data_IF_968341128084
#
_entry.id   IF_968341128084
#
_cell.length_a   1.000
_cell.length_b   1.000
_cell.length_c   1.000
_cell.angle_alpha   90.00
_cell.angle_beta   90.00
_cell.angle_gamma   90.00
#
_symmetry.space_group_name_H-M   'P 1'
#
loop_
_entity.id
_entity.type
_entity.pdbx_description
1 polymer ?
#
# COMPACT_ATOMS: atom_id res chain seq x y z
N UNK A 1 5.46 -3.48 18.23
CA UNK A 1 5.92 -2.38 18.77
C UNK A 1 7.35 -2.18 18.89
N UNK A 2 8.25 -1.61 18.60
CA UNK A 2 9.28 -1.75 18.75
C UNK A 2 9.71 -0.61 20.08
N UNK A 3 10.97 -0.74 20.08
CA UNK A 3 11.45 0.09 21.91
C UNK A 3 12.54 1.19 20.78
N UNK A 4 11.50 2.28 20.45
CA UNK A 4 11.47 3.52 20.27
C UNK A 4 11.86 4.74 21.68
N UNK A 5 12.27 5.54 21.49
CA UNK A 5 12.21 7.00 22.10
C UNK A 5 10.85 7.78 21.74
N UNK A 6 10.38 8.32 23.12
CA UNK A 6 9.35 9.24 22.95
C UNK A 6 9.12 9.79 21.33
N UNK A 7 7.86 9.39 20.44
CA UNK A 7 7.67 9.89 19.12
C UNK A 7 7.06 11.70 19.59
N UNK A 8 7.70 12.57 19.54
CA UNK A 8 7.33 14.06 19.62
C UNK A 8 6.67 14.40 18.53
N UNK A 9 6.73 13.62 17.04
CA UNK A 9 5.67 14.02 15.82
C UNK A 9 4.70 14.29 16.26
N UNK A 10 4.18 15.75 15.25
CA UNK A 10 2.71 16.32 15.47
C UNK A 10 2.56 16.71 14.27
N UNK A 11 1.43 15.95 13.29
CA UNK A 11 1.50 16.74 11.90
C UNK A 11 0.47 18.46 12.17
N UNK A 12 0.38 18.46 13.26
CA UNK A 12 -0.79 19.60 13.77
C UNK A 12 0.07 20.70 13.72
N UNK A 13 1.24 20.56 14.21
CA UNK A 13 2.22 21.78 14.43
C UNK A 13 2.90 22.55 13.42
N UNK A 14 2.45 21.82 12.11
CA UNK A 14 3.59 22.43 10.71
C UNK A 14 4.73 22.55 11.12
N UNK A 15 5.79 21.41 11.69
CA UNK A 15 7.06 21.59 11.74
C UNK A 15 7.44 21.32 10.53
N UNK A 16 8.12 21.78 10.13
CA UNK A 16 9.20 21.55 8.68
C UNK A 16 10.60 20.72 8.70
N UNK A 17 11.53 20.69 10.12
CA UNK A 17 12.52 20.85 10.11
C UNK A 17 12.79 20.55 11.88
N UNK A 18 13.87 19.40 12.18
CA UNK A 18 14.76 19.76 13.45
C UNK A 18 15.80 20.24 13.46
N UNK A 19 16.07 20.86 14.34
CA UNK A 19 17.23 21.86 14.54
C UNK A 19 18.26 21.63 15.62
N UNK A 20 19.49 21.13 15.84
CA UNK A 20 20.13 20.81 17.30
C UNK A 20 20.66 21.43 17.69
N UNK A 21 20.60 21.99 18.89
CA UNK A 21 21.17 23.16 19.21
C UNK A 21 22.81 22.57 19.95
N UNK A 22 23.70 23.88 19.97
CA UNK A 22 25.12 23.74 20.29
C UNK A 22 24.99 23.08 21.96
N UNK A 23 25.74 22.11 21.80
CA UNK A 23 26.23 22.03 23.05
C UNK A 23 25.27 20.95 23.97
N UNK A 24 24.37 20.47 23.30
CA UNK A 24 23.24 19.62 23.65
C UNK A 24 23.31 18.00 22.99
N UNK A 25 23.25 17.00 24.07
CA UNK A 25 23.27 15.86 23.27
C UNK A 25 21.91 15.56 22.40
N UNK A 26 23.14 14.78 21.37
CA UNK A 26 21.75 13.93 20.13
C UNK A 26 20.93 13.27 20.75
N UNK A 27 19.64 12.92 20.75
CA UNK A 27 18.65 12.34 20.79
C UNK A 27 18.07 11.65 19.72
N UNK A 28 18.13 10.20 19.94
CA UNK A 28 17.19 9.04 18.59
C UNK A 28 16.11 9.72 18.45
N UNK A 29 15.44 10.41 19.29
CA UNK A 29 13.88 11.31 19.17
C UNK A 29 13.57 12.12 18.10
N UNK A 30 15.24 13.15 18.17
CA UNK A 30 14.95 14.17 17.28
C UNK A 30 15.41 13.54 15.55
N UNK A 31 15.93 12.40 16.01
CA UNK A 31 16.42 12.03 14.37
C UNK A 31 15.02 11.35 14.13
N UNK A 32 13.89 10.68 14.90
CA UNK A 32 12.83 10.21 14.58
C UNK A 32 11.76 10.96 14.25
N UNK A 33 11.79 12.64 14.86
CA UNK A 33 10.76 13.17 14.16
C UNK A 33 11.34 14.21 13.09
N UNK A 34 12.51 14.05 12.10
CA UNK A 34 12.88 14.95 11.17
C UNK A 34 12.66 13.63 10.08
N UNK A 35 12.68 12.30 10.17
CA UNK A 35 12.56 11.54 9.09
C UNK A 35 10.44 11.72 9.23
N UNK A 36 10.37 11.88 10.28
CA UNK A 36 8.38 11.79 10.22
C UNK A 36 8.17 13.16 9.17
N UNK A 37 8.74 14.02 9.65
CA UNK A 37 8.15 15.54 9.11
C UNK A 37 8.62 15.52 7.83
N UNK A 38 9.60 14.95 7.30
CA UNK A 38 10.23 14.74 5.82
C UNK A 38 9.19 13.83 5.25
N UNK A 39 9.01 13.17 5.76
CA UNK A 39 8.06 12.04 4.95
C UNK A 39 6.48 12.49 5.14
N UNK A 40 6.03 13.31 6.02
CA UNK A 40 4.70 14.18 5.89
C UNK A 40 4.67 15.28 5.24
N UNK A 41 5.74 16.12 5.09
CA UNK A 41 5.80 17.03 3.85
C UNK A 41 5.92 16.28 2.23
N UNK A 42 6.63 15.39 2.50
CA UNK A 42 6.14 14.32 0.90
C UNK A 42 5.06 14.00 0.28
N UNK A 43 4.32 13.55 1.31
CA UNK A 43 2.80 13.44 1.38
C UNK A 43 2.16 14.42 0.94
N UNK A 44 2.20 15.12 1.85
CA UNK A 44 1.10 16.62 1.38
C UNK A 44 1.84 17.56 -0.06
N UNK A 45 2.96 17.59 -0.58
CA UNK A 45 3.49 17.89 -1.26
C UNK A 45 2.84 16.89 -2.46
N UNK A 46 2.86 15.65 -2.77
CA UNK A 46 2.46 14.72 -3.50
C UNK A 46 0.86 14.57 -3.27
N UNK A 47 0.24 14.97 -2.25
CA UNK A 47 -1.17 14.83 -2.62
C UNK A 47 -1.69 16.04 -2.92
N UNK A 48 -1.16 17.21 -2.89
CA UNK A 48 -1.78 18.91 -3.88
C UNK A 48 -1.21 18.85 -4.94
N UNK A 49 0.12 17.76 -5.47
CA UNK A 49 0.14 18.23 -6.57
C UNK A 49 -0.85 16.83 -7.85
N UNK A 50 -0.74 15.90 -7.28
CA UNK A 50 -1.85 14.76 -7.53
C UNK A 50 -2.65 14.36 -7.41
N UNK A 51 -3.70 13.79 -8.23
CA UNK A 51 -4.94 12.44 -7.52
C UNK A 51 -4.39 11.28 -7.47
N UNK A 52 -5.05 10.98 -6.64
CA UNK A 52 -4.85 9.27 -6.52
C UNK A 52 -5.13 8.72 -7.37
N UNK A 53 -4.24 7.73 -7.43
CA UNK A 53 -4.76 6.59 -8.87
C UNK A 53 -3.04 6.14 -9.59
N UNK A 54 -3.00 5.16 -10.37
CA UNK A 54 -2.38 4.42 -11.16
C UNK A 54 -1.98 5.18 -12.63
N UNK A 55 -0.57 5.40 -13.11
CA UNK A 55 0.15 5.75 -14.22
C UNK A 55 -0.48 5.36 -15.20
N UNK A 56 -1.22 6.84 -15.76
CA UNK A 56 -2.26 6.56 -17.35
C UNK A 56 -1.02 5.44 -18.32
N UNK A 57 -2.31 5.03 -19.08
CA UNK A 57 -1.92 4.14 -19.95
C UNK A 57 -1.45 2.58 -19.67
N UNK A 58 -1.35 2.75 -18.70
CA UNK A 58 -0.18 1.10 -17.88
C UNK A 58 -1.44 0.19 -17.57
N UNK A 59 -0.69 -1.42 -17.22
CA UNK A 59 -1.44 -2.21 -16.75
C UNK A 59 -2.02 -2.11 -15.07
N UNK A 60 -1.03 -1.24 -14.52
CA UNK A 60 -0.63 -1.44 -12.65
C UNK A 60 -2.14 -1.57 -12.24
N UNK A 61 -1.77 -2.76 -11.66
CA UNK A 61 -3.25 -2.93 -10.61
C UNK A 61 -4.76 -2.77 -11.71
N UNK A 62 -4.45 -3.70 -12.44
CA UNK A 62 -5.57 -4.43 -13.38
C UNK A 62 -6.06 -6.00 -12.56
N UNK A 63 -6.66 -5.89 -12.51
CA UNK A 63 -7.79 -6.64 -11.98
C UNK A 63 -8.45 -7.96 -12.98
N UNK A 64 -7.94 -8.66 -12.87
CA UNK A 64 -7.89 -9.87 -13.74
C UNK A 64 -9.16 -10.96 -13.35
N UNK A 65 -10.00 -11.65 -13.91
CA UNK A 65 -10.36 -13.21 -13.65
C UNK A 65 -9.83 -13.73 -13.65
N UNK A 66 -9.86 -15.55 -12.83
CA UNK A 66 -9.28 -16.49 -13.14
C UNK A 66 -10.47 -18.10 -13.14
N UNK A 67 -9.85 -18.60 -14.03
CA UNK A 67 -10.75 -20.00 -13.91
C UNK A 67 -11.55 -20.62 -12.54
N UNK A 68 -9.74 -20.32 -11.60
CA UNK A 68 -10.04 -20.50 -10.54
C UNK A 68 -11.58 -20.24 -9.79
N UNK A 69 -12.43 -20.99 -8.67
CA UNK A 69 -13.57 -20.56 -8.23
C UNK A 69 -13.09 -18.84 -7.13
N UNK A 70 -13.69 -18.15 -7.29
CA UNK A 70 -13.99 -17.00 -6.19
C UNK A 70 -12.51 -16.77 -6.23
N UNK A 71 -11.04 -16.05 -7.25
CA UNK A 71 -10.04 -16.14 -6.95
C UNK A 71 -9.97 -15.07 -8.01
N UNK A 72 -8.82 -14.19 -7.81
CA UNK A 72 -8.86 -12.61 -8.73
C UNK A 72 -7.13 -13.20 -9.36
N UNK A 73 -6.64 -12.52 -9.93
CA UNK A 73 -5.14 -12.49 -9.92
C UNK A 73 -5.58 -10.63 -10.42
N UNK A 74 -4.05 -9.91 -10.10
CA UNK A 74 -4.29 -8.43 -10.01
C UNK A 74 -2.50 -7.97 -10.26
N UNK A 75 -2.52 -7.49 -11.70
CA UNK A 75 -1.36 -7.03 -11.96
C UNK A 75 -0.21 -6.20 -10.90
N UNK A 76 0.91 -6.48 -10.75
CA UNK A 76 2.19 -5.60 -10.46
C UNK A 76 1.94 -4.09 -10.91
N UNK A 77 2.30 -3.33 -10.04
CA UNK A 77 2.21 -1.73 -10.75
C UNK A 77 2.72 -0.91 -9.22
N UNK A 78 2.71 0.37 -9.95
CA UNK A 78 2.81 1.60 -9.47
C UNK A 78 1.62 2.11 -8.77
N UNK A 79 1.29 3.09 -7.60
CA UNK A 79 -0.10 4.11 -7.60
C UNK A 79 0.56 4.66 -6.19
N UNK A 80 -0.17 5.90 -6.85
CA UNK A 80 -0.22 6.61 -5.69
C UNK A 80 -1.21 6.80 -4.57
N UNK A 81 -1.64 6.98 -3.47
CA UNK A 81 -2.81 6.94 -2.93
C UNK A 81 -2.81 8.13 -1.39
N UNK A 82 -3.07 9.11 -1.43
CA UNK A 82 -3.33 9.72 -0.67
C UNK A 82 -1.55 10.55 -0.27
N UNK A 83 -1.07 10.81 -1.36
CA UNK A 83 0.20 11.37 -1.72
C UNK A 83 1.28 10.23 -1.08
N UNK A 84 1.20 8.99 -1.10
CA UNK A 84 1.51 8.21 -0.70
C UNK A 84 2.07 7.04 -1.97
N UNK A 85 3.64 7.01 -2.24
CA UNK A 85 3.65 5.89 -3.62
C UNK A 85 3.49 4.67 -3.06
N UNK A 86 3.03 4.16 -3.68
CA UNK A 86 3.30 2.56 -3.63
C UNK A 86 3.77 1.38 -4.74
N UNK A 87 4.58 0.56 -4.62
CA UNK A 87 4.86 -0.23 -5.62
C UNK A 87 4.98 -1.76 -5.84
N UNK A 88 3.80 -2.89 -6.14
CA UNK A 88 4.07 -3.83 -5.51
C UNK A 88 4.63 -4.59 -7.28
N UNK A 89 5.78 -4.98 -6.99
CA UNK A 89 6.67 -5.55 -7.73
C UNK A 89 6.53 -7.20 -8.57
N UNK A 90 5.28 -7.55 -7.56
CA UNK A 90 4.93 -9.21 -8.39
C UNK A 90 3.77 -9.22 -8.44
N UNK A 91 2.91 -9.60 -9.48
CA UNK A 91 1.74 -10.18 -9.47
C UNK A 91 0.80 -10.72 -8.22
N UNK A 92 -0.10 -10.02 -7.72
CA UNK A 92 -0.83 -10.20 -6.26
C UNK A 92 -1.98 -11.42 -7.08
N UNK A 93 -2.13 -12.58 -6.29
CA UNK A 93 -3.30 -14.02 -6.02
C UNK A 93 -4.42 -13.37 -5.52
N UNK A 94 -5.14 -13.00 -5.11
CA UNK A 94 -6.18 -12.47 -4.12
C UNK A 94 -6.11 -13.95 -3.13
N UNK A 95 -6.38 -14.82 -3.18
CA UNK A 95 -6.28 -16.05 -2.22
C UNK A 95 -5.11 -16.59 -1.48
N UNK A 96 -3.46 -16.01 -2.58
CA UNK A 96 -2.43 -16.18 -1.49
C UNK A 96 -1.27 -15.19 -1.19
N UNK A 97 -2.38 -13.90 -0.82
CA UNK A 97 -1.58 -13.15 -0.06
C UNK A 97 -1.28 -12.93 1.39
N UNK A 98 -0.54 -12.53 1.77
CA UNK A 98 0.31 -12.42 3.16
C UNK A 98 -0.89 -12.71 4.17
N UNK A 99 -1.40 -11.61 4.26
CA UNK A 99 -2.97 -11.42 5.24
C UNK A 99 -4.10 -12.91 5.11
N UNK A 100 -4.17 -13.47 4.27
CA UNK A 100 -5.20 -14.17 4.00
C UNK A 100 -4.89 -15.41 5.33
N UNK A 101 -3.69 -15.35 5.63
CA UNK A 101 -3.05 -16.17 6.99
C UNK A 101 -4.06 -15.01 8.11
N UNK A 102 -4.55 -16.04 9.29
CA UNK A 102 -4.99 -14.78 10.19
C UNK A 102 -3.83 -14.59 11.38
N UNK A 103 -2.92 -15.37 11.37
CA UNK A 103 -1.48 -15.58 12.54
C UNK A 103 -0.65 -14.30 12.58
N UNK A 104 -0.95 -14.02 10.86
CA UNK A 104 -0.04 -13.12 10.16
C UNK A 104 -0.39 -11.81 10.10
N UNK A 105 -1.87 -11.88 9.73
CA UNK A 105 -2.77 -10.29 10.05
C UNK A 105 -2.80 -10.08 11.25
N UNK A 106 -3.06 -11.16 12.47
CA UNK A 106 -2.51 -10.44 13.70
C UNK A 106 -1.80 -9.82 14.32
N UNK A 107 -0.39 -10.55 13.58
CA UNK A 107 0.75 -10.12 14.30
C UNK A 107 1.34 -8.94 13.54
N UNK A 108 0.73 -8.82 12.09
CA UNK A 108 0.65 -7.38 11.43
C UNK A 108 -0.04 -6.19 12.38
N UNK A 109 -1.16 -6.88 13.06
CA UNK A 109 -1.92 -5.57 13.49
C UNK A 109 -3.16 -5.50 12.26
N UNK A 110 -3.08 -6.13 11.36
CA UNK A 110 -4.12 -5.73 9.80
C UNK A 110 -5.70 -6.71 10.02
N UNK A 111 -6.64 -6.39 9.62
CA UNK A 111 -7.64 -6.96 9.37
C UNK A 111 -7.48 -8.35 8.17
N UNK A 112 -8.01 -9.27 9.19
CA UNK A 112 -7.92 -10.68 8.03
C UNK A 112 -8.39 -10.45 6.97
N UNK A 113 -7.98 -11.11 5.58
CA UNK A 113 -8.23 -11.07 4.24
C UNK A 113 -9.39 -12.08 4.16
N UNK A 114 -10.80 -12.23 3.95
CA UNK A 114 -11.70 -13.32 3.68
C UNK A 114 -11.82 -14.07 2.78
N UNK A 115 -12.23 -15.31 2.53
CA UNK A 115 -11.66 -15.85 1.60
C UNK A 115 -13.58 -15.67 0.37
N UNK A 116 -13.60 -15.27 -0.80
CA UNK A 116 -14.33 -14.52 -1.93
C UNK A 116 -15.42 -15.68 -1.49
N UNK A 117 -16.83 -15.18 -1.22
CA UNK A 117 -17.97 -16.01 -1.48
C UNK A 117 -18.53 -16.20 -2.77
N UNK A 118 -19.25 -17.31 -2.99
CA UNK A 118 -19.96 -17.34 -4.25
C UNK A 118 -21.90 -16.94 -4.01
N UNK A 119 -22.53 -15.83 -4.56
CA UNK A 119 -23.17 -15.47 -4.20
C UNK A 119 -24.50 -16.38 -4.20
N UNK A 120 -25.33 -16.74 -2.84
CA UNK A 120 -26.40 -18.00 -3.07
C UNK A 120 -27.28 -17.61 -3.93
N UNK A 121 -28.31 -18.86 -3.93
CA UNK A 121 -29.77 -18.75 -4.37
C UNK A 121 -30.71 -19.21 -3.85
N UNK A 122 -32.13 -19.52 -4.12
CA UNK A 122 -33.15 -18.38 -4.88
C UNK A 122 -33.73 -17.85 -3.44
N UNK A 123 -34.92 -16.64 -3.48
CA UNK A 123 -35.74 -16.89 -4.72
C UNK A 123 -35.44 -16.29 -5.94
N UNK A 124 -36.11 -16.27 -7.23
CA UNK A 124 -36.02 -16.32 -8.64
C UNK A 124 -35.92 -14.65 -9.09
N UNK A 125 -35.18 -13.97 -9.98
CA UNK A 125 -34.84 -12.95 -10.62
C UNK A 125 -34.02 -12.07 -9.77
N UNK A 126 -33.47 -12.38 -8.94
CA UNK A 126 -32.37 -10.78 -8.00
C UNK A 126 -31.67 -10.65 -8.73
N UNK A 127 -30.96 -9.45 -8.42
CA UNK A 127 -30.18 -8.86 -9.46
C UNK A 127 -28.07 -9.60 -8.82
N UNK A 128 -27.77 -9.45 -9.65
CA UNK A 128 -26.04 -10.20 -9.94
C UNK A 128 -26.00 -8.88 -8.08
N UNK A 129 -24.98 -9.59 -7.62
CA UNK A 129 -24.33 -9.01 -6.37
C UNK A 129 -22.88 -8.44 -6.70
N UNK A 130 -23.18 -6.92 -6.30
CA UNK A 130 -21.66 -5.89 -7.02
C UNK A 130 -21.13 -6.13 -5.72
N UNK A 131 -19.82 -6.49 -6.12
CA UNK A 131 -18.19 -6.21 -4.92
C UNK A 131 -17.39 -5.32 -5.50
N UNK A 132 -16.79 -4.75 -4.51
CA UNK A 132 -15.95 -3.55 -4.98
C UNK A 132 -14.43 -3.63 -4.13
N UNK A 133 -13.62 -4.22 -5.54
CA UNK A 133 -12.09 -4.33 -5.16
C UNK A 133 -11.48 -3.52 -5.06
N UNK A 134 -10.66 -3.41 -4.02
CA UNK A 134 -9.87 -2.06 -3.24
C UNK A 134 -8.67 -2.74 -3.14
N UNK A 135 -7.44 -1.44 -3.70
CA UNK A 135 -6.21 -1.17 -2.61
C UNK A 135 -6.18 -1.02 -1.63
N UNK A 136 -5.66 -1.53 -0.29
CA UNK A 136 -5.62 -1.16 0.70
C UNK A 136 -4.21 -0.97 0.81
N UNK A 137 -3.38 0.17 1.52
CA UNK A 137 -2.60 0.62 1.17
C UNK A 137 -1.90 1.20 2.81
N UNK A 138 -1.07 0.69 3.55
CA UNK A 138 -0.53 1.13 4.87
C UNK A 138 0.93 0.98 4.92
N UNK A 139 1.37 1.52 6.52
CA UNK A 139 2.64 1.19 6.56
C UNK A 139 2.87 0.54 8.31
N UNK A 140 3.65 -0.31 8.29
CA UNK A 140 4.13 -1.31 9.43
C UNK A 140 5.51 -1.27 9.30
N UNK A 141 5.74 -1.54 10.97
CA UNK A 141 7.29 -1.87 11.10
C UNK A 141 7.82 -3.21 10.88
N UNK A 142 8.79 -3.23 10.10
CA UNK A 142 9.81 -4.47 10.19
C UNK A 142 10.82 -4.67 10.76
N UNK A 143 10.80 -5.52 11.80
CA UNK A 143 11.98 -6.07 12.32
C UNK A 143 12.97 -7.08 12.39
N UNK A 144 13.84 -7.25 13.11
CA UNK A 144 14.81 -8.83 13.11
C UNK A 144 14.10 -9.60 12.41
N UNK A 145 12.86 -10.06 13.24
CA UNK A 145 12.08 -11.06 13.52
C UNK A 145 11.95 -11.62 11.81
N UNK A 146 11.61 -10.51 10.84
CA UNK A 146 11.17 -10.93 9.24
C UNK A 146 12.25 -10.18 8.87
N UNK A 147 13.34 -9.59 8.89
CA UNK A 147 14.94 -8.99 8.10
C UNK A 147 15.95 -8.97 9.16
N UNK A 148 16.63 -10.61 8.68
CA UNK A 148 17.78 -10.72 10.23
C UNK A 148 18.56 -9.41 9.66
N UNK A 149 18.63 -8.96 8.61
CA UNK A 149 20.17 -7.99 8.20
C UNK A 149 19.73 -6.71 8.95
N UNK A 150 18.66 -6.46 9.96
CA UNK A 150 18.67 -5.54 10.89
C UNK A 150 19.66 -5.79 11.93
N UNK A 151 19.95 -6.75 12.33
CA UNK A 151 20.97 -6.96 12.97
C UNK A 151 22.68 -6.89 12.98
N UNK A 152 22.74 -6.09 13.55
CA UNK A 152 24.68 -5.62 13.20
C UNK A 152 25.49 -7.09 13.78
N UNK A 153 26.30 -7.25 12.55
CA UNK A 153 26.84 -8.21 13.05
C UNK A 153 27.81 -8.43 14.20
N UNK A 154 28.26 -6.84 14.65
CA UNK A 154 29.48 -6.50 14.99
C UNK A 154 29.31 -6.93 16.58
N UNK A 155 27.70 -6.60 16.70
CA UNK A 155 27.34 -6.15 18.54
C UNK A 155 26.13 -7.64 18.61
N UNK A 156 25.35 -7.92 17.45
CA UNK A 156 25.21 -9.50 17.86
C UNK A 156 23.28 -8.85 17.89
N UNK A 157 23.02 -7.31 17.85
CA UNK A 157 21.41 -6.66 18.36
C UNK A 157 20.94 -5.99 17.34
N UNK A 158 19.50 -6.31 17.22
CA UNK A 158 18.85 -5.41 16.35
C UNK A 158 19.22 -3.55 16.92
N UNK A 159 19.39 -2.78 15.81
CA UNK A 159 19.84 -1.48 15.96
C UNK A 159 18.88 -0.49 15.84
N UNK A 160 17.92 -0.90 15.37
CA UNK A 160 16.56 -0.13 14.60
C UNK A 160 15.51 -0.67 13.72
N UNK A 161 14.54 -0.37 13.83
CA UNK A 161 12.86 -1.35 12.69
C UNK A 161 13.01 -0.14 11.07
N UNK A 162 12.37 -0.60 10.27
CA UNK A 162 11.96 0.09 9.12
C UNK A 162 10.79 0.16 9.27
N UNK A 163 10.22 1.19 8.56
CA UNK A 163 8.93 0.83 8.36
C UNK A 163 8.58 0.54 6.86
N UNK A 164 7.78 -0.01 6.56
CA UNK A 164 7.38 -0.67 5.35
C UNK A 164 5.96 -0.07 4.30
N UNK A 165 6.25 0.01 3.51
CA UNK A 165 4.96 0.40 2.60
C UNK A 165 4.38 -1.19 2.04
N UNK A 166 3.05 -1.78 2.37
CA UNK A 166 2.54 -2.64 2.09
C UNK A 166 1.33 -1.77 1.38
N UNK A 167 1.04 -2.87 0.63
CA UNK A 167 -0.24 -3.13 0.20
C UNK A 167 -0.91 -4.59 0.05
N UNK A 168 -2.09 -4.53 0.06
CA UNK A 168 -3.23 -5.83 0.00
C UNK A 168 -4.23 -5.45 -1.03
N UNK A 169 -4.73 -6.22 -1.74
CA UNK A 169 -5.99 -6.08 -2.43
C UNK A 169 -7.02 -6.73 -1.57
N UNK A 170 -7.97 -5.96 -1.28
CA UNK A 170 -9.30 -6.74 -0.86
C UNK A 170 -10.40 -6.53 -1.32
N UNK A 171 -11.83 -6.95 -1.03
CA UNK A 171 -13.52 -6.77 -1.41
C UNK A 171 -13.88 -6.46 -0.48
N UNK A 172 -15.20 -6.00 -0.93
CA UNK A 172 -16.03 -5.45 -0.13
C UNK A 172 -17.21 -5.98 -0.74
N UNK A 173 -17.83 -7.44 -0.08
CA UNK A 173 -18.68 -7.96 -0.84
C UNK A 173 -20.19 -7.38 -0.48
N UNK A 174 -21.11 -7.43 -1.71
CA UNK A 174 -22.48 -6.68 -1.59
C UNK A 174 -22.71 -5.32 -1.55
N UNK A 175 -21.62 -4.32 -1.77
CA UNK A 175 -21.40 -3.28 -1.85
C UNK A 175 -20.85 -2.19 -2.83
N UNK A 176 -21.10 -1.18 -3.06
CA UNK A 176 -20.49 -0.31 -4.35
C UNK A 176 -19.52 0.85 -3.76
N UNK A 177 -19.65 0.73 -2.32
CA UNK A 177 -19.22 2.18 -1.30
C UNK A 177 -17.66 1.29 -0.91
N UNK A 178 -16.90 2.13 -0.57
CA UNK A 178 -15.73 2.02 -0.24
C UNK A 178 -15.44 2.07 1.56
N UNK A 179 -15.44 0.76 2.14
CA UNK A 179 -15.62 1.11 3.17
C UNK A 179 -14.83 2.28 4.22
N UNK A 180 -14.91 2.06 5.42
CA UNK A 180 -14.09 3.25 6.33
C UNK A 180 -12.79 2.50 6.86
N UNK A 181 -11.79 3.37 6.12
CA UNK A 181 -10.28 3.24 6.20
C UNK A 181 -9.98 2.80 7.57
N UNK A 182 -9.49 1.88 8.27
CA UNK A 182 -8.57 1.61 10.00
C UNK A 182 -7.54 2.90 9.53
N UNK A 183 -7.48 3.68 10.61
CA UNK A 183 -6.55 4.03 11.23
C UNK A 183 -4.95 3.82 10.45
N UNK A 184 -4.44 4.92 9.93
CA UNK A 184 -3.12 4.85 9.17
C UNK A 184 -3.20 4.27 7.54
N UNK A 185 -4.90 3.52 7.35
CA UNK A 185 -4.45 2.78 5.95
C UNK A 185 -5.48 3.90 5.11
N UNK A 186 -5.31 4.03 3.82
CA UNK A 186 -5.42 4.30 3.05
C UNK A 186 -6.08 3.98 1.52
N UNK A 187 -7.45 3.62 1.23
CA UNK A 187 -7.69 3.11 0.50
C UNK A 187 -7.97 3.38 -1.31
N UNK A 188 -8.06 2.54 -2.31
CA UNK A 188 -7.96 3.10 -4.11
C UNK A 188 -8.78 1.94 -4.68
N UNK A 189 -9.79 2.56 -5.00
CA UNK A 189 -10.96 1.51 -5.81
C UNK A 189 -10.15 0.81 -6.73
N UNK A 190 -10.29 -0.02 -7.50
CA UNK A 190 -9.12 -0.87 -8.13
C UNK A 190 -10.55 -1.23 -9.31
N UNK A 191 -11.51 -2.34 -8.79
CA UNK A 191 -12.54 -2.65 -9.78
C UNK A 191 -13.84 -2.95 -9.37
N UNK A 192 -14.95 -3.01 -10.20
CA UNK A 192 -16.24 -3.78 -10.10
C UNK A 192 -16.77 -4.69 -10.24
N UNK A 193 -17.15 -5.87 -9.50
CA UNK A 193 -17.04 -6.88 -9.74
C UNK A 193 -19.09 -7.09 -10.13
N UNK A 194 -19.07 -8.03 -10.85
CA UNK A 194 -20.97 -7.76 -10.80
C UNK A 194 -21.10 -9.98 -11.39
N UNK A 195 -21.36 -10.03 -10.07
CA UNK A 195 -21.18 -11.63 -9.53
C UNK A 195 -22.53 -12.04 -9.90
N UNK A 196 -22.81 -12.84 -11.06
CA UNK A 196 -24.15 -13.39 -11.01
C UNK A 196 -24.05 -14.60 -9.69
N UNK A 197 -25.57 -15.20 -10.04
CA UNK A 197 -25.23 -16.26 -8.35
C UNK A 197 -25.04 -17.46 -9.18
N UNK A 198 -24.56 -18.35 -8.26
CA UNK A 198 -24.29 -19.58 -8.47
C UNK A 198 -23.09 -19.52 -9.20
N UNK A 199 -22.00 -18.76 -9.56
CA UNK A 199 -21.01 -18.41 -10.21
C UNK A 199 -19.69 -18.00 -9.62
N UNK A 200 -18.77 -19.39 -9.26
CA UNK A 200 -17.86 -18.97 -8.69
C UNK A 200 -16.92 -18.55 -9.50
N UNK A 201 -16.62 -18.18 -10.63
CA UNK A 201 -15.83 -17.83 -11.53
C UNK A 201 -15.90 -16.25 -11.78
N UNK A 202 -15.11 -15.50 -11.22
CA UNK A 202 -15.28 -14.22 -12.02
C UNK A 202 -14.78 -13.97 -12.78
N UNK A 203 -16.13 -13.19 -13.74
CA UNK A 203 -15.69 -12.79 -15.35
C UNK A 203 -16.01 -11.33 -15.50
N UNK A 204 -16.83 -10.95 -15.25
CA UNK A 204 -17.52 -9.54 -15.17
C UNK A 204 -17.06 -8.49 -14.54
N UNK A 205 -15.77 -7.92 -14.89
CA UNK A 205 -15.28 -7.01 -14.48
C UNK A 205 -15.02 -5.56 -14.79
N UNK A 206 -15.61 -4.78 -14.12
CA UNK A 206 -15.72 -3.36 -14.67
C UNK A 206 -14.56 -1.69 -14.24
N UNK A 207 -13.56 -1.84 -14.37
CA UNK A 207 -12.76 -1.45 -14.51
C UNK A 207 -12.99 0.43 -13.41
N UNK A 208 -12.56 0.27 -12.38
CA UNK A 208 -12.62 1.67 -11.91
C UNK A 208 -11.69 2.24 -11.32
N UNK A 209 -10.60 1.77 -11.92
CA UNK A 209 -9.01 2.63 -11.67
C UNK A 209 -8.62 3.96 -11.80
N UNK A 210 -8.46 4.65 -10.91
CA UNK A 210 -8.53 6.22 -11.44
C UNK A 210 -6.86 6.11 -11.58
N UNK A 211 -6.69 6.95 -12.72
CA UNK A 211 -5.43 7.19 -13.29
C UNK A 211 -4.78 8.64 -12.72
N UNK A 212 -3.65 9.10 -12.74
CA UNK A 212 -2.89 9.97 -12.70
C UNK A 212 -3.73 11.48 -13.90
N UNK A 213 -4.62 12.50 -13.66
CA UNK A 213 -5.39 13.56 -14.34
C UNK A 213 -4.86 14.81 -14.09
N UNK A 214 -4.02 15.42 -14.22
CA UNK A 214 -4.03 17.12 -13.63
C UNK A 214 -5.53 17.52 -13.50
N UNK A 215 -5.96 17.98 -11.99
CA UNK A 215 -6.85 19.00 -11.91
C UNK A 215 -7.78 19.79 -12.71
N UNK A 216 -6.80 20.26 -13.87
CA UNK A 216 -7.23 21.15 -14.58
C UNK A 216 -7.52 20.77 -16.22
N UNK A 217 -8.74 19.93 -16.02
CA UNK A 217 -9.23 19.51 -17.33
C UNK A 217 -8.74 19.38 -18.92
N UNK A 218 -7.45 19.20 -19.34
CA UNK A 218 -6.42 19.16 -20.38
C UNK A 218 -5.38 18.64 -19.98
N UNK A 219 -5.12 17.56 -19.85
CA UNK A 219 -3.71 16.68 -20.08
C UNK A 219 -2.71 17.49 -20.44
N UNK A 220 -2.08 18.35 -19.25
CA UNK A 220 -0.86 18.24 -19.45
C UNK A 220 -0.01 17.47 -19.33
N UNK A 221 0.32 16.72 -19.80
CA UNK A 221 1.38 15.40 -19.72
C UNK A 221 2.75 15.77 -19.41
N UNK A 222 2.81 15.61 -17.86
CA UNK A 222 3.99 15.37 -17.11
C UNK A 222 4.69 14.23 -18.05
N UNK A 223 5.42 14.32 -18.50
CA UNK A 223 6.26 12.76 -19.27
C UNK A 223 6.86 12.33 -17.67
N UNK A 224 5.86 11.02 -17.27
CA UNK A 224 6.71 10.31 -16.41
C UNK A 224 7.60 9.45 -16.74
N UNK A 225 8.24 9.40 -17.82
CA UNK A 225 9.59 8.39 -18.09
C UNK A 225 10.61 9.59 -17.81
N UNK A 226 10.77 9.33 -16.57
CA UNK A 226 11.65 8.76 -15.77
C UNK A 226 11.16 8.38 -14.43
N UNK A 227 10.38 9.11 -13.56
CA UNK A 227 10.22 8.83 -12.16
C UNK A 227 9.24 7.39 -11.73
N UNK A 228 9.37 6.53 -12.21
CA UNK A 228 8.65 5.41 -12.34
C UNK A 228 9.51 3.69 -12.77
N UNK A 229 10.61 4.40 -13.60
CA UNK A 229 11.57 3.31 -14.23
C UNK A 229 12.05 2.39 -12.83
N UNK A 230 12.46 0.99 -12.37
CA UNK A 230 13.11 0.50 -11.38
C UNK A 230 14.38 1.38 -11.33
N UNK A 231 14.87 1.80 -10.41
CA UNK A 231 15.99 2.04 -9.83
C UNK A 231 16.57 0.63 -9.68
N UNK A 232 16.68 0.27 -10.53
CA UNK A 232 17.77 -1.31 -10.52
C UNK A 232 18.81 -1.53 -10.14
N UNK A 233 19.81 -0.04 -9.48
CA UNK A 233 20.86 0.28 -8.71
C UNK A 233 20.71 1.56 -7.82
N UNK A 234 20.40 1.30 -6.94
CA UNK A 234 21.43 2.46 -5.86
C UNK A 234 22.84 2.37 -6.10
N UNK A 235 23.51 3.28 -6.66
CA UNK A 235 24.69 3.52 -6.80
C UNK A 235 25.70 2.72 -5.63
N UNK A 236 24.67 2.75 -4.19
CA UNK A 236 25.40 2.28 -2.83
C UNK A 236 24.99 0.96 -2.56
N UNK A 237 24.52 0.21 -4.38
CA UNK A 237 24.31 -1.32 -3.65
C UNK A 237 25.17 -2.59 -3.98
N UNK A 238 26.31 -1.66 -4.83
CA UNK A 238 27.70 -2.29 -5.84
C UNK A 238 28.72 -2.39 -5.20
N UNK A 239 28.78 -2.34 -3.59
CA UNK A 239 29.79 -1.87 -2.85
C UNK A 239 29.97 -2.69 -1.27
N UNK A 240 29.55 -3.99 -1.74
CA UNK A 240 29.46 -5.23 -0.89
C UNK A 240 31.21 -5.63 -1.16
N UNK A 241 32.03 -4.98 -0.96
CA UNK A 241 33.63 -5.89 -0.43
C UNK A 241 34.02 -5.67 0.54
N UNK A 242 33.91 -6.92 1.13
CA UNK A 242 34.72 -7.60 2.55
C UNK A 242 35.50 -6.07 2.67
N UNK A 243 35.16 -5.63 4.02
CA UNK A 243 35.71 -5.42 5.26
C UNK A 243 34.96 -5.56 6.54
#
# INVERSE_FOLDING_TARGET
>A
MGNFSRNTFDPGKDYVAVRLQQGVPVLDADWNELNDVTRQELYDAFSLTFTDGVPPHGLDFEVQGRSEPNDLNILAGAALVRGRPVRVRQNLRYSTQPWVNPQRAARDGVAVIPPLTTPPGPPEGAPPRIDLVYLDVWDREVGSAEDANLINPAIGVETSVRLKREAAVRVAEGTTDLPTAPAGHVFLPLARLRRPRNQAQITNIEDLRPFFHSSRGTPRVLSFFPAFLPITNSPYAASGENL
#
